data_IF_200667593873
#
_entry.id   IF_200667593873
#
_cell.length_a   1.000
_cell.length_b   1.000
_cell.length_c   1.000
_cell.angle_alpha   90.00
_cell.angle_beta   90.00
_cell.angle_gamma   90.00
#
_symmetry.space_group_name_H-M   'P 1'
#
loop_
_entity.id
_entity.type
_entity.pdbx_description
1 polymer ?
#
# COMPACT_ATOMS: atom_id res chain seq x y z
N UNK A 1 17.47 47.03 -11.36
CA UNK A 1 16.72 46.19 -11.05
C UNK A 1 17.01 44.68 -11.03
N UNK A 2 17.58 44.14 -10.04
CA UNK A 2 18.09 42.59 -10.16
C UNK A 2 16.70 41.93 -9.79
N UNK A 3 16.24 41.24 -10.95
CA UNK A 3 15.27 39.89 -10.22
C UNK A 3 15.77 39.24 -9.69
N UNK A 4 15.77 38.08 -8.60
CA UNK A 4 16.02 36.98 -8.20
C UNK A 4 15.43 35.50 -8.28
N UNK A 5 15.86 34.79 -8.92
CA UNK A 5 15.10 33.74 -8.67
C UNK A 5 14.46 32.97 -8.11
N UNK A 6 13.09 32.87 -7.77
CA UNK A 6 12.50 31.97 -6.75
C UNK A 6 12.46 30.17 -6.93
N UNK A 7 13.49 29.83 -6.20
CA UNK A 7 13.71 28.87 -5.94
C UNK A 7 12.32 27.50 -5.35
N UNK A 8 12.14 26.72 -6.51
CA UNK A 8 11.22 25.94 -6.13
C UNK A 8 11.47 24.95 -5.60
N UNK A 9 11.47 24.69 -3.91
CA UNK A 9 12.03 23.31 -3.19
C UNK A 9 10.82 22.29 -3.95
N UNK A 10 11.59 21.43 -4.42
CA UNK A 10 10.25 20.31 -4.60
C UNK A 10 10.17 19.74 -3.31
N UNK A 11 9.04 18.99 -2.39
CA UNK A 11 9.17 18.90 -1.29
C UNK A 11 9.18 17.17 -1.05
N UNK A 12 9.09 16.51 -2.40
CA UNK A 12 9.06 15.28 -3.49
C UNK A 12 10.62 14.52 -3.13
N UNK A 13 11.71 15.41 -3.19
CA UNK A 13 13.11 14.97 -3.18
C UNK A 13 13.83 14.46 -1.56
N UNK A 14 12.62 14.66 -0.16
CA UNK A 14 12.93 14.44 0.94
C UNK A 14 12.82 13.26 1.35
N UNK A 15 11.39 12.67 0.75
CA UNK A 15 10.71 11.99 0.49
C UNK A 15 11.58 10.04 0.82
N UNK A 16 12.15 9.88 -0.57
CA UNK A 16 13.14 9.04 -0.82
C UNK A 16 14.33 8.82 -0.47
N UNK A 17 14.60 9.69 0.43
CA UNK A 17 16.11 9.48 1.71
C UNK A 17 15.54 8.61 2.93
N UNK A 18 14.57 8.59 3.30
CA UNK A 18 13.98 8.10 4.51
C UNK A 18 14.18 5.99 4.59
N UNK A 19 14.02 5.88 3.40
CA UNK A 19 13.85 4.20 2.74
C UNK A 19 15.50 3.43 2.69
N UNK A 20 16.19 4.34 2.89
CA UNK A 20 17.44 3.64 2.57
C UNK A 20 18.69 2.97 3.83
N UNK A 21 17.74 3.65 5.06
CA UNK A 21 18.45 2.88 6.26
C UNK A 21 17.78 1.80 6.84
N UNK A 22 17.29 1.15 6.36
CA UNK A 22 16.64 0.24 7.00
C UNK A 22 16.88 -1.24 6.54
N UNK A 23 18.23 -1.44 6.03
CA UNK A 23 18.85 -2.25 5.54
C UNK A 23 20.86 -2.62 6.04
N UNK A 24 20.27 -1.92 7.23
CA UNK A 24 21.37 -2.28 7.94
C UNK A 24 21.51 -2.99 9.65
N UNK A 25 21.04 -4.13 9.89
CA UNK A 25 20.86 -4.60 11.05
C UNK A 25 21.31 -6.60 11.13
N UNK A 26 22.28 -6.62 10.09
CA UNK A 26 22.89 -7.92 10.09
C UNK A 26 23.37 -8.06 11.98
N UNK A 27 22.26 -8.86 12.44
CA UNK A 27 22.80 -9.57 13.80
C UNK A 27 23.63 -10.87 13.79
N UNK A 28 25.36 -11.15 14.21
CA UNK A 28 25.87 -12.34 13.79
C UNK A 28 25.40 -12.92 15.40
N UNK A 29 24.91 -13.75 15.64
CA UNK A 29 24.94 -14.50 16.97
C UNK A 29 25.79 -15.24 16.82
N UNK A 30 27.02 -15.18 17.21
CA UNK A 30 28.14 -15.57 17.33
C UNK A 30 27.97 -17.22 18.50
N UNK A 31 28.35 -18.19 17.75
CA UNK A 31 28.80 -19.23 19.02
C UNK A 31 29.07 -19.10 20.14
N UNK A 32 28.40 -19.14 21.42
CA UNK A 32 29.20 -19.99 22.65
C UNK A 32 29.12 -21.15 22.86
N UNK A 33 30.63 -21.60 22.53
CA UNK A 33 31.06 -23.15 22.98
C UNK A 33 30.98 -23.13 24.42
N UNK A 34 30.08 -23.56 24.85
CA UNK A 34 30.56 -23.85 26.40
C UNK A 34 30.76 -25.61 26.41
N UNK A 35 32.30 -26.03 26.55
CA UNK A 35 32.89 -27.31 26.79
C UNK A 35 32.39 -27.91 28.02
N UNK A 36 32.13 -29.22 28.06
CA UNK A 36 31.66 -30.12 28.57
C UNK A 36 32.62 -31.44 28.37
N UNK A 37 34.13 -31.48 28.75
CA UNK A 37 34.58 -32.98 28.90
C UNK A 37 33.95 -33.93 29.47
N UNK A 38 33.63 -35.10 29.85
CA UNK A 38 34.61 -36.50 28.85
C UNK A 38 33.40 -37.03 28.71
N UNK A 39 33.48 -38.18 27.91
CA UNK A 39 34.10 -39.57 27.37
C UNK A 39 33.85 -40.06 26.26
N UNK A 40 34.16 -41.08 25.53
CA UNK A 40 34.51 -41.25 24.43
C UNK A 40 33.58 -43.00 23.79
N UNK A 41 32.50 -42.89 22.92
CA UNK A 41 32.52 -44.23 21.88
C UNK A 41 31.11 -43.88 21.12
N UNK A 42 32.09 -44.47 19.55
CA UNK A 42 31.52 -44.97 18.65
C UNK A 42 31.25 -44.07 17.58
N UNK A 43 31.87 -44.12 16.42
CA UNK A 43 31.19 -43.36 15.21
C UNK A 43 29.91 -43.93 14.89
N UNK A 44 29.13 -42.56 14.72
CA UNK A 44 27.52 -42.93 14.53
C UNK A 44 27.39 -42.03 13.02
N UNK A 45 28.24 -43.12 12.14
CA UNK A 45 26.99 -42.59 10.37
C UNK A 45 26.82 -41.44 10.34
N UNK A 46 27.47 -40.71 9.16
CA UNK A 46 27.23 -39.64 8.36
C UNK A 46 25.93 -39.29 7.82
N UNK A 47 24.88 -38.46 8.74
CA UNK A 47 23.43 -38.52 8.55
C UNK A 47 23.30 -38.07 7.14
N UNK A 48 23.72 -38.39 6.32
CA UNK A 48 22.73 -38.22 4.92
C UNK A 48 21.69 -37.62 4.59
N UNK A 49 21.40 -35.90 4.80
CA UNK A 49 20.76 -35.36 5.19
C UNK A 49 19.21 -35.52 3.83
N UNK A 50 18.67 -36.19 3.77
CA UNK A 50 17.69 -36.45 3.14
C UNK A 50 16.50 -35.56 2.31
N UNK A 51 17.03 -34.73 0.91
CA UNK A 51 16.17 -33.78 0.58
C UNK A 51 14.74 -33.57 0.85
N UNK A 52 14.14 -35.11 1.63
CA UNK A 52 12.67 -35.38 1.63
C UNK A 52 12.89 -33.90 2.61
N UNK A 53 12.84 -33.67 3.60
CA UNK A 53 12.92 -32.59 4.81
C UNK A 53 12.80 -30.90 4.42
N UNK A 54 13.88 -30.79 3.65
CA UNK A 54 13.61 -29.56 2.80
C UNK A 54 12.76 -29.09 2.25
N UNK A 55 11.76 -30.10 1.46
CA UNK A 55 10.74 -29.65 0.97
C UNK A 55 9.32 -29.46 1.88
N UNK A 56 9.11 -29.83 3.20
CA UNK A 56 8.54 -30.01 4.42
C UNK A 56 9.03 -28.42 4.64
N UNK A 57 9.86 -27.57 4.77
CA UNK A 57 9.91 -26.51 5.69
C UNK A 57 9.79 -25.54 4.32
N UNK A 58 9.65 -25.71 3.56
CA UNK A 58 9.83 -24.62 2.65
C UNK A 58 8.06 -24.61 2.15
N UNK A 59 7.68 -25.72 1.95
CA UNK A 59 5.45 -25.67 2.20
C UNK A 59 5.43 -25.18 4.10
N UNK A 60 5.73 -25.03 4.91
CA UNK A 60 5.01 -24.29 6.05
C UNK A 60 5.94 -22.99 6.12
N UNK A 61 7.07 -22.43 5.25
CA UNK A 61 6.99 -21.23 5.23
C UNK A 61 6.19 -20.58 4.75
N UNK A 62 5.60 -21.15 2.87
CA UNK A 62 4.67 -20.78 2.52
C UNK A 62 3.27 -20.46 3.38
N UNK A 63 3.01 -21.22 3.68
CA UNK A 63 2.08 -21.49 4.18
C UNK A 63 1.75 -20.61 5.53
N UNK A 64 2.66 -20.21 6.17
CA UNK A 64 3.35 -18.84 7.63
C UNK A 64 2.69 -17.97 6.69
N UNK A 65 3.57 -17.49 5.51
CA UNK A 65 3.47 -16.45 4.94
C UNK A 65 1.90 -16.49 4.12
N UNK A 66 1.35 -17.27 3.83
CA UNK A 66 0.01 -16.67 3.07
C UNK A 66 -0.94 -16.23 4.53
N UNK A 67 -0.98 -17.08 5.95
CA UNK A 67 -1.50 -16.09 7.00
C UNK A 67 -1.12 -15.05 7.59
N UNK A 68 0.16 -14.65 7.19
CA UNK A 68 0.60 -13.12 7.64
C UNK A 68 -0.44 -12.36 6.61
N UNK A 69 -0.52 -12.84 5.21
CA UNK A 69 -0.59 -11.99 4.28
C UNK A 69 -2.59 -11.80 4.70
N UNK A 70 -3.46 -12.68 5.27
CA UNK A 70 -4.57 -12.57 5.95
C UNK A 70 -4.52 -11.82 7.14
N UNK A 71 -3.79 -12.07 7.85
CA UNK A 71 -3.88 -10.78 8.81
C UNK A 71 -3.63 -9.81 8.57
N UNK A 72 -2.56 -9.67 7.44
CA UNK A 72 -2.47 -8.18 7.29
C UNK A 72 -3.52 -7.83 6.17
N UNK A 73 -4.36 -8.25 5.60
CA UNK A 73 -5.89 -7.70 4.79
C UNK A 73 -6.98 -7.47 5.65
N UNK A 74 -6.60 -8.58 7.15
CA UNK A 74 -7.65 -8.09 8.39
C UNK A 74 -7.44 -6.42 9.26
N UNK A 75 -6.16 -6.94 9.21
CA UNK A 75 -5.90 -5.40 10.06
C UNK A 75 -5.82 -4.18 8.93
N UNK A 76 -5.66 -3.81 8.24
CA UNK A 76 -6.28 -2.80 7.15
C UNK A 76 -7.53 -1.97 7.23
N UNK A 77 -8.79 -2.46 7.98
CA UNK A 77 -9.64 -2.36 8.18
C UNK A 77 -9.52 -1.47 8.91
N UNK A 78 -8.54 -1.67 10.30
CA UNK A 78 -8.21 -0.75 11.11
C UNK A 78 -8.22 0.40 10.62
N UNK A 79 -7.41 1.02 9.43
CA UNK A 79 -6.95 1.98 8.88
C UNK A 79 -8.21 3.41 8.68
N UNK A 80 -7.96 4.28 9.17
CA UNK A 80 -8.99 5.29 9.02
C UNK A 80 -8.73 5.76 7.51
N UNK A 81 -7.56 6.12 6.88
CA UNK A 81 -7.29 6.68 5.73
C UNK A 81 -7.93 5.40 4.60
N UNK A 82 -9.02 5.19 3.71
CA UNK A 82 -9.33 4.64 2.68
C UNK A 82 -8.53 4.50 1.85
N UNK A 83 -7.82 5.49 1.12
CA UNK A 83 -6.62 5.58 0.34
C UNK A 83 -5.38 4.81 0.64
N UNK A 84 -5.07 4.70 2.05
CA UNK A 84 -4.37 3.69 2.47
C UNK A 84 -4.60 2.20 2.85
N UNK A 85 -5.67 2.10 3.14
CA UNK A 85 -6.63 0.87 2.99
C UNK A 85 -6.52 0.09 1.98
N UNK A 86 -6.91 0.97 0.45
CA UNK A 86 -6.95 -0.12 -0.67
C UNK A 86 -5.86 0.02 -0.89
N UNK A 87 -4.60 0.59 -0.79
CA UNK A 87 -2.91 0.38 -0.94
C UNK A 87 -2.32 -1.08 -0.73
N UNK A 88 -2.96 -0.96 0.63
CA UNK A 88 -2.64 -2.25 1.78
C UNK A 88 -2.96 -3.70 0.90
N UNK A 89 -4.20 -3.20 0.87
CA UNK A 89 -5.08 -4.48 0.56
C UNK A 89 -4.96 -4.77 -0.70
N UNK A 90 -4.44 -3.62 -1.66
CA UNK A 90 -3.96 -4.11 -2.99
C UNK A 90 -2.51 -5.01 -3.16
N UNK A 91 -1.56 -4.66 -2.34
CA UNK A 91 -0.43 -5.41 -1.90
C UNK A 91 -0.56 -6.39 -1.65
N UNK A 92 -1.18 -6.99 -0.15
CA UNK A 92 -1.37 -8.34 0.22
C UNK A 92 -1.72 -9.22 -1.09
N UNK A 93 -3.09 -8.44 -1.98
CA UNK A 93 -3.99 -9.55 -2.50
C UNK A 93 -3.10 -9.86 -4.21
N UNK A 94 -1.79 -8.48 -4.39
CA UNK A 94 -0.89 -8.80 -5.15
C UNK A 94 0.27 -10.21 -4.75
N UNK A 95 0.39 -10.12 -3.60
CA UNK A 95 1.51 -11.27 -2.94
C UNK A 95 0.77 -12.01 -3.09
N UNK A 96 -0.04 -12.42 -2.26
CA UNK A 96 -1.22 -13.94 -2.50
C UNK A 96 -1.52 -13.92 -3.70
N UNK A 97 -1.74 -13.56 -4.83
CA UNK A 97 -2.07 -14.10 -6.09
C UNK A 97 -1.76 -15.35 -6.60
N UNK A 98 0.39 -15.75 -6.22
CA UNK A 98 0.79 -16.56 -6.95
C UNK A 98 0.34 -18.18 -6.20
N UNK A 99 -0.06 -17.84 -4.96
CA UNK A 99 -0.84 -19.10 -3.99
C UNK A 99 -2.04 -19.58 -3.71
N UNK A 100 -2.95 -18.08 -3.66
CA UNK A 100 -4.45 -18.21 -3.72
C UNK A 100 -5.20 -17.03 -4.75
N UNK A 101 -5.14 -17.46 -6.11
CA UNK A 101 -5.98 -16.71 -6.64
C UNK A 101 -7.12 -16.47 -6.42
N UNK A 102 -8.28 -17.51 -5.93
CA UNK A 102 -9.57 -16.72 -5.43
C UNK A 102 -9.71 -15.82 -4.59
N UNK A 103 -8.73 -16.08 -3.33
CA UNK A 103 -8.80 -15.47 -1.73
C UNK A 103 -8.08 -13.73 -2.40
N UNK A 104 -7.32 -14.10 -3.37
CA UNK A 104 -6.68 -12.96 -3.66
C UNK A 104 -7.42 -11.86 -4.09
N UNK A 105 -8.28 -12.21 -5.47
CA UNK A 105 -9.56 -11.83 -5.98
C UNK A 105 -10.30 -11.05 -5.03
N UNK A 106 -10.72 -11.88 -3.66
CA UNK A 106 -11.59 -11.37 -3.23
C UNK A 106 -10.83 -9.75 -2.22
N UNK A 107 -10.29 -10.40 -2.02
CA UNK A 107 -9.10 -8.81 -1.14
C UNK A 107 -8.73 -7.97 -2.55
N UNK A 108 -8.59 -8.02 -3.55
CA UNK A 108 -8.87 -7.11 -5.20
C UNK A 108 -9.97 -6.82 -4.86
N UNK A 109 -11.06 -7.22 -4.58
CA UNK A 109 -12.33 -6.78 -4.94
C UNK A 109 -12.40 -5.64 -3.51
N UNK A 110 -12.02 -5.97 -2.31
CA UNK A 110 -12.59 -5.18 -1.20
C UNK A 110 -11.58 -3.83 -1.31
N UNK A 111 -10.57 -3.97 -1.93
CA UNK A 111 -9.43 -2.74 -2.40
C UNK A 111 -9.78 -1.49 -3.00
N UNK A 112 -10.79 -2.63 -4.18
CA UNK A 112 -11.62 -1.50 -5.06
C UNK A 112 -12.81 -0.55 -4.68
N UNK A 113 -13.68 -1.77 -3.52
CA UNK A 113 -14.37 -0.80 -2.69
C UNK A 113 -13.96 0.30 -2.10
N UNK A 114 -12.77 0.32 -1.38
CA UNK A 114 -12.31 1.08 -0.46
C UNK A 114 -11.74 2.02 -0.91
N UNK A 115 -10.61 1.68 -2.72
CA UNK A 115 -10.46 3.16 -3.62
C UNK A 115 -11.71 4.16 -3.67
N UNK A 116 -12.70 3.69 -4.34
CA UNK A 116 -14.10 3.82 -4.62
C UNK A 116 -15.07 4.90 -3.67
N UNK A 117 -14.71 4.06 -2.48
CA UNK A 117 -15.16 5.19 -1.28
C UNK A 117 -14.68 6.13 -0.63
N UNK A 118 -12.84 6.36 -1.30
CA UNK A 118 -12.09 7.50 -1.18
C UNK A 118 -12.69 8.48 -2.40
N UNK A 119 -12.58 8.05 -3.43
CA UNK A 119 -12.76 9.16 -4.67
C UNK A 119 -14.42 9.58 -4.32
N UNK A 120 -15.22 8.56 -3.57
CA UNK A 120 -16.50 9.71 -3.51
C UNK A 120 -16.78 10.40 -1.73
N UNK A 121 -15.47 9.95 -1.32
CA UNK A 121 -15.54 11.05 -0.33
C UNK A 121 -14.73 12.26 -0.27
N UNK A 122 -13.78 11.87 -1.45
CA UNK A 122 -12.81 13.42 -2.17
C UNK A 122 -13.92 14.19 -2.84
N UNK A 123 -14.62 13.81 -3.87
CA UNK A 123 -15.76 14.34 -4.32
C UNK A 123 -16.90 15.24 -3.72
N UNK A 124 -17.17 14.61 -2.67
CA UNK A 124 -18.38 14.91 -1.30
C UNK A 124 -17.85 16.31 -0.65
N UNK A 125 -16.20 16.02 -0.81
CA UNK A 125 -15.88 17.33 -0.14
C UNK A 125 -15.67 18.81 -0.64
N UNK A 126 -14.89 18.35 -2.20
CA UNK A 126 -14.69 18.86 -3.08
C UNK A 126 -16.23 19.96 -2.88
N UNK A 127 -17.14 19.74 -3.68
CA UNK A 127 -18.06 19.88 -3.72
C UNK A 127 -18.87 20.68 -2.41
N UNK A 128 -18.95 20.16 -1.22
CA UNK A 128 -19.49 21.24 -0.01
C UNK A 128 -17.89 22.38 -0.02
N UNK A 129 -16.86 22.13 -0.44
CA UNK A 129 -16.40 23.10 -0.18
C UNK A 129 -16.61 24.51 -1.25
N UNK A 130 -16.58 23.68 -2.17
CA UNK A 130 -17.31 24.72 -3.45
C UNK A 130 -18.67 25.43 -3.14
N UNK A 131 -19.61 24.82 -2.52
CA UNK A 131 -20.76 25.64 -2.01
C UNK A 131 -20.29 26.32 -1.06
N UNK A 132 -19.36 26.23 -0.24
CA UNK A 132 -19.46 27.32 1.34
C UNK A 132 -18.67 28.03 0.54
N UNK A 133 -17.79 27.99 -1.07
CA UNK A 133 -17.34 28.83 -1.13
C UNK A 133 -18.39 30.17 -2.31
N UNK A 134 -19.50 29.24 -2.29
CA UNK A 134 -20.47 30.04 -3.38
C UNK A 134 -21.31 31.55 -2.85
N UNK A 135 -20.68 32.51 -2.89
CA UNK A 135 -21.45 33.78 -2.35
C UNK A 135 -23.13 33.55 -2.26
N UNK A 136 -24.15 34.02 -1.34
CA UNK A 136 -24.92 33.84 -0.89
C UNK A 136 -26.02 34.45 -2.08
N UNK A 137 -25.39 35.29 -3.29
CA UNK A 137 -26.47 36.28 -4.23
C UNK A 137 -25.80 36.26 -5.22
N UNK A 138 -25.08 34.91 -5.87
CA UNK A 138 -24.69 34.36 -7.08
C UNK A 138 -25.84 33.40 -7.82
N UNK A 139 -26.97 34.15 -7.99
CA UNK A 139 -28.04 33.74 -8.97
C UNK A 139 -27.35 33.95 -10.36
N UNK A 140 -26.66 33.70 -10.82
CA UNK A 140 -26.26 33.60 -12.26
C UNK A 140 -27.36 33.30 -13.02
N UNK A 141 -28.44 34.06 -13.52
CA UNK A 141 -29.45 34.11 -14.33
C UNK A 141 -28.90 33.24 -15.82
N UNK A 142 -28.68 31.88 -16.20
CA UNK A 142 -28.19 31.26 -17.29
C UNK A 142 -29.32 31.13 -18.13
N UNK A 143 -30.66 32.14 -17.93
CA UNK A 143 -31.56 32.38 -19.03
C UNK A 143 -31.31 33.21 -20.25
N UNK A 144 -30.05 34.25 -20.23
CA UNK A 144 -29.56 35.56 -21.00
C UNK A 144 -29.05 35.08 -22.18
N UNK A 145 -28.10 33.80 -22.24
CA UNK A 145 -27.04 33.71 -22.65
C UNK A 145 -27.54 33.04 -24.01
N UNK A 146 -28.90 32.11 -24.04
CA UNK A 146 -29.46 31.53 -25.19
C UNK A 146 -30.17 32.45 -26.01
N UNK A 147 -30.90 33.70 -25.68
CA UNK A 147 -30.96 34.58 -26.43
C UNK A 147 -30.48 35.48 -27.65
N UNK A 148 -29.14 35.74 -26.79
CA UNK A 148 -28.32 36.69 -27.72
C UNK A 148 -27.73 36.14 -28.50
N UNK A 149 -27.75 34.31 -29.53
CA UNK A 149 -26.95 33.85 -29.82
C UNK A 149 -27.54 33.39 -31.46
N UNK A 150 -28.95 33.47 -31.14
CA UNK A 150 -29.86 33.63 -32.17
C UNK A 150 -31.07 34.70 -32.95
N UNK A 151 -30.43 35.56 -32.49
CA UNK A 151 -30.87 36.61 -32.69
C UNK A 151 -30.47 37.65 -33.80
N UNK A 152 -29.18 36.94 -34.34
CA UNK A 152 -28.33 37.46 -35.41
C UNK A 152 -28.13 37.33 -36.25
N UNK A 153 -29.44 35.81 -36.28
CA UNK A 153 -29.39 35.05 -38.15
C UNK A 153 -30.52 35.58 -38.71
N UNK A 154 -31.62 35.93 -37.60
CA UNK A 154 -32.73 36.54 -38.60
C UNK A 154 -33.01 38.20 -39.29
N UNK A 155 -31.90 38.74 -39.63
CA UNK A 155 -31.60 40.09 -40.51
C UNK A 155 -31.18 39.88 -42.09
#
# INVERSE_FOLDING_TARGET
MKSAPRQFRNPFAALLAACGVLAACAVPVLAQSAARESAPRAPSKESRQTPARKNDAKARERQQAVAALFEVADAAHSLEDLDARAEVLLLAAAALWPADAPAARAIFRRAWDSATAADLADTKQREAELRAKRPAGSAVSVAETTRSRYGALAA
#
